data_IF_711824468627
#
_entry.id   IF_711824468627
#
_cell.length_a   1.000
_cell.length_b   1.000
_cell.length_c   1.000
_cell.angle_alpha   90.00
_cell.angle_beta   90.00
_cell.angle_gamma   90.00
#
_symmetry.space_group_name_H-M   'P 1'
#
loop_
_entity.id
_entity.type
_entity.pdbx_description
1 polymer ?
#
# COMPACT_ATOMS: atom_id res chain seq x y z
N UNK A 1 -10.82 -14.83 13.74
CA UNK A 1 -11.83 -16.24 13.27
C UNK A 1 -11.11 -17.38 14.15
N UNK A 2 -10.54 -17.90 14.10
CA UNK A 2 -9.79 -19.11 14.24
C UNK A 2 -9.15 -18.58 15.52
N UNK A 3 -8.25 -17.67 15.60
CA UNK A 3 -7.84 -16.98 16.70
C UNK A 3 -8.95 -17.17 18.11
N UNK A 4 -9.73 -16.51 18.14
CA UNK A 4 -10.69 -16.09 19.20
C UNK A 4 -11.13 -17.15 18.99
N UNK A 5 -11.48 -18.45 18.42
CA UNK A 5 -11.95 -20.05 19.04
C UNK A 5 -10.68 -20.44 19.91
N UNK A 6 -9.61 -20.65 19.60
CA UNK A 6 -8.09 -20.80 20.21
C UNK A 6 -8.87 -20.41 21.27
N UNK A 7 -8.67 -19.06 21.66
CA UNK A 7 -8.66 -17.99 23.19
C UNK A 7 -9.37 -18.23 24.08
N UNK A 8 -10.83 -18.68 23.37
CA UNK A 8 -12.19 -18.54 24.05
C UNK A 8 -12.28 -20.45 24.33
N UNK A 9 -11.70 -21.47 24.08
CA UNK A 9 -12.30 -23.00 23.64
C UNK A 9 -12.21 -23.52 25.09
N UNK A 10 -11.81 -22.43 25.89
CA UNK A 10 -11.59 -23.64 27.44
C UNK A 10 -12.41 -22.64 28.28
N UNK A 11 -13.36 -21.49 27.71
CA UNK A 11 -14.10 -21.21 28.64
C UNK A 11 -15.41 -21.83 28.42
N UNK A 12 -16.01 -21.63 27.33
CA UNK A 12 -17.02 -21.36 26.14
C UNK A 12 -17.69 -22.94 25.54
N UNK A 13 -16.09 -23.24 25.28
CA UNK A 13 -16.16 -24.64 24.61
C UNK A 13 -16.50 -24.28 22.76
N UNK A 14 -15.84 -24.99 21.77
CA UNK A 14 -15.49 -24.95 20.75
C UNK A 14 -16.84 -25.19 19.76
N UNK A 15 -17.70 -25.69 20.18
CA UNK A 15 -18.68 -25.75 19.48
C UNK A 15 -20.22 -24.91 20.14
N UNK A 16 -20.20 -24.18 21.30
CA UNK A 16 -21.16 -22.94 21.63
C UNK A 16 -20.28 -21.57 20.10
N UNK A 17 -19.06 -21.61 20.87
CA UNK A 17 -18.80 -20.46 20.01
C UNK A 17 -18.74 -20.81 18.72
N UNK A 18 -18.30 -21.49 17.74
CA UNK A 18 -18.84 -21.81 16.09
C UNK A 18 -20.54 -21.80 15.39
N UNK A 19 -21.13 -22.06 16.39
CA UNK A 19 -22.53 -21.87 16.55
C UNK A 19 -22.79 -20.54 16.23
N UNK A 20 -22.83 -19.59 17.12
CA UNK A 20 -22.36 -17.93 17.10
C UNK A 20 -21.86 -17.33 15.71
N UNK A 21 -20.43 -17.85 15.60
CA UNK A 21 -20.00 -17.75 14.69
C UNK A 21 -20.73 -18.22 13.23
N UNK A 22 -21.54 -18.71 13.33
CA UNK A 22 -21.75 -19.32 11.88
C UNK A 22 -20.79 -20.32 10.99
N UNK A 23 -20.12 -21.58 11.86
CA UNK A 23 -18.84 -22.08 11.09
C UNK A 23 -18.90 -23.29 11.64
N UNK A 24 -18.98 -24.46 10.85
CA UNK A 24 -19.09 -25.99 11.67
C UNK A 24 -17.82 -26.31 11.68
N UNK A 25 -18.25 -26.87 12.88
CA UNK A 25 -17.33 -27.43 14.18
C UNK A 25 -15.72 -28.33 13.56
N UNK A 26 -16.21 -28.95 12.49
CA UNK A 26 -15.50 -29.89 11.57
C UNK A 26 -14.38 -28.98 11.21
N UNK A 27 -14.81 -27.94 10.58
CA UNK A 27 -13.70 -26.98 10.15
C UNK A 27 -12.77 -26.19 11.15
N UNK A 28 -13.03 -25.74 11.98
CA UNK A 28 -12.10 -25.78 13.22
C UNK A 28 -11.45 -27.33 13.91
N UNK A 29 -11.99 -28.01 14.09
CA UNK A 29 -11.17 -29.44 14.07
C UNK A 29 -9.96 -29.85 13.05
N UNK A 30 -10.29 -29.74 12.01
CA UNK A 30 -9.40 -29.79 10.56
C UNK A 30 -8.42 -28.97 10.76
N UNK A 31 -8.78 -28.10 11.10
CA UNK A 31 -7.47 -26.53 11.51
C UNK A 31 -6.56 -27.12 12.59
N UNK A 32 -7.11 -27.50 13.75
CA UNK A 32 -6.51 -27.83 15.32
C UNK A 32 -5.68 -29.21 14.84
N UNK A 33 -6.31 -30.02 14.27
CA UNK A 33 -5.19 -31.51 13.29
C UNK A 33 -4.32 -30.84 12.43
N UNK A 34 -4.43 -29.98 11.62
CA UNK A 34 -3.47 -29.42 10.65
C UNK A 34 -2.46 -28.92 11.76
N UNK A 35 -2.56 -28.16 12.73
CA UNK A 35 -1.76 -27.04 13.84
C UNK A 35 -0.89 -28.23 14.32
N UNK A 36 -1.67 -29.44 14.87
CA UNK A 36 -1.06 -30.40 15.57
C UNK A 36 -0.43 -31.76 14.83
N UNK A 37 -0.65 -31.74 13.60
CA UNK A 37 0.18 -32.79 12.91
C UNK A 37 0.40 -31.93 11.53
N UNK A 38 1.55 -31.43 10.67
CA UNK A 38 1.80 -30.45 9.94
C UNK A 38 2.05 -31.51 8.45
N UNK A 39 1.64 -32.44 8.65
CA UNK A 39 1.92 -33.77 7.16
C UNK A 39 0.50 -33.90 7.03
N UNK A 40 -0.71 -33.17 7.56
CA UNK A 40 -2.21 -32.78 6.97
C UNK A 40 -2.50 -31.80 6.40
N UNK A 41 -1.45 -31.05 6.05
CA UNK A 41 -1.24 -29.57 5.42
C UNK A 41 -1.61 -30.23 3.96
N UNK A 42 -1.52 -29.15 3.06
CA UNK A 42 -1.81 -29.22 1.85
C UNK A 42 -0.29 -29.61 1.09
N UNK A 43 0.33 -29.97 0.46
CA UNK A 43 0.96 -29.97 0.02
C UNK A 43 2.14 -28.97 -0.40
N UNK A 44 1.22 -27.85 -0.94
CA UNK A 44 1.99 -26.46 -1.20
C UNK A 44 2.36 -25.76 0.64
N UNK A 45 1.30 -25.97 1.36
CA UNK A 45 1.92 -25.52 2.57
C UNK A 45 2.95 -25.86 3.20
N UNK A 46 3.11 -27.59 3.07
CA UNK A 46 4.15 -28.12 3.36
C UNK A 46 5.45 -27.78 2.96
N UNK A 47 5.26 -27.19 1.39
CA UNK A 47 6.65 -27.27 0.46
C UNK A 47 7.33 -25.52 1.03
N UNK A 48 6.11 -24.36 1.16
CA UNK A 48 6.08 -23.31 2.22
C UNK A 48 7.11 -23.34 3.23
N UNK A 49 6.37 -24.36 4.25
CA UNK A 49 7.47 -24.60 5.60
C UNK A 49 8.64 -24.50 5.41
N UNK A 50 9.37 -25.60 4.06
CA UNK A 50 10.48 -25.64 3.97
C UNK A 50 11.19 -25.40 3.36
N UNK A 51 10.75 -23.77 2.36
CA UNK A 51 11.23 -22.52 2.10
C UNK A 51 11.53 -21.79 2.92
N UNK A 52 11.08 -20.92 3.68
CA UNK A 52 10.76 -20.18 4.36
C UNK A 52 11.92 -20.33 5.89
N UNK A 53 12.21 -21.27 6.16
CA UNK A 53 13.84 -21.03 6.84
C UNK A 53 15.40 -21.00 5.96
N UNK A 54 14.99 -21.38 4.65
CA UNK A 54 15.76 -20.57 3.48
C UNK A 54 16.18 -19.37 3.44
N UNK A 55 14.78 -18.86 3.48
CA UNK A 55 14.72 -17.78 3.15
C UNK A 55 14.75 -16.86 3.93
N UNK A 56 15.05 -16.99 5.09
CA UNK A 56 15.71 -16.57 6.76
C UNK A 56 16.90 -16.78 6.36
N UNK A 57 17.36 -17.94 6.39
CA UNK A 57 18.99 -17.72 6.26
C UNK A 57 19.83 -16.99 5.24
N UNK A 58 18.93 -16.58 4.11
CA UNK A 58 19.39 -16.25 3.14
C UNK A 58 19.83 -14.61 3.26
N UNK A 59 18.39 -14.28 3.88
CA UNK A 59 17.91 -12.70 3.97
C UNK A 59 18.82 -12.46 5.89
N UNK A 60 18.91 -12.76 6.63
CA UNK A 60 19.64 -12.76 8.12
C UNK A 60 21.31 -13.01 7.34
N UNK A 61 21.72 -13.66 6.32
CA UNK A 61 23.07 -13.54 5.76
C UNK A 61 23.74 -12.77 5.16
N UNK A 62 22.63 -12.14 4.36
CA UNK A 62 22.86 -10.68 3.97
C UNK A 62 22.48 -9.23 5.05
N UNK A 63 22.18 -9.24 6.02
CA UNK A 63 21.97 -8.10 6.62
C UNK A 63 20.96 -7.56 6.70
N UNK A 64 19.77 -8.07 6.30
CA UNK A 64 18.40 -7.91 5.85
C UNK A 64 18.41 -6.90 4.51
N UNK A 65 19.01 -6.54 3.89
CA UNK A 65 19.21 -5.98 2.81
C UNK A 65 18.86 -6.37 1.36
N UNK A 66 18.68 -7.95 1.21
CA UNK A 66 18.04 -8.49 0.28
C UNK A 66 16.54 -8.64 0.34
N UNK A 67 15.98 -7.91 -0.98
CA UNK A 67 14.67 -7.95 -1.21
C UNK A 67 14.49 -9.34 -2.19
N UNK A 68 13.13 -9.68 -2.36
CA UNK A 68 12.57 -10.82 -2.99
C UNK A 68 13.47 -11.26 -4.24
N UNK A 69 13.67 -10.39 -4.52
CA UNK A 69 14.29 -10.15 -6.00
C UNK A 69 16.30 -10.75 -5.89
N UNK A 70 16.90 -10.89 -4.69
CA UNK A 70 17.82 -11.35 -4.66
C UNK A 70 17.92 -12.34 -3.97
N UNK A 71 17.11 -12.39 -2.67
CA UNK A 71 17.19 -13.72 -2.09
C UNK A 71 16.82 -14.90 -3.01
N UNK A 72 15.40 -14.27 -4.01
CA UNK A 72 15.39 -15.68 -4.96
C UNK A 72 16.42 -15.70 -5.90
N UNK A 73 17.50 -15.10 -6.41
CA UNK A 73 18.59 -15.25 -7.19
C UNK A 73 19.66 -16.35 -6.23
N UNK A 74 19.62 -15.96 -4.73
CA UNK A 74 20.20 -16.82 -4.03
C UNK A 74 20.26 -17.79 -3.87
N UNK A 75 18.78 -17.83 -4.04
CA UNK A 75 18.57 -19.50 -3.79
C UNK A 75 18.68 -20.09 -4.78
N UNK A 76 17.88 -20.02 -6.48
CA UNK A 76 19.00 -20.61 -7.36
C UNK A 76 20.09 -20.61 -7.43
N UNK A 77 20.85 -19.76 -7.38
CA UNK A 77 22.54 -20.03 -7.15
C UNK A 77 22.84 -21.37 -5.98
N UNK A 78 21.89 -21.25 -4.90
CA UNK A 78 22.02 -22.76 -3.88
C UNK A 78 21.41 -23.66 -4.29
N UNK A 79 20.88 -24.28 -5.77
CA UNK A 79 20.60 -24.98 -6.21
C UNK A 79 18.94 -25.25 -6.08
N UNK A 80 18.07 -23.99 -5.28
CA UNK A 80 16.51 -24.44 -4.66
C UNK A 80 15.81 -23.87 -5.78
N UNK A 81 15.19 -24.79 -6.87
CA UNK A 81 14.18 -24.50 -7.54
C UNK A 81 13.12 -24.14 -7.25
N UNK A 82 12.75 -22.34 -7.15
CA UNK A 82 11.27 -22.10 -6.85
C UNK A 82 11.01 -20.71 -7.47
N UNK A 83 10.09 -20.48 -7.47
CA UNK A 83 9.44 -19.13 -8.73
C UNK A 83 9.68 -18.07 -7.61
N UNK A 84 9.56 -17.06 -8.74
CA UNK A 84 10.24 -15.48 -8.06
C UNK A 84 8.99 -15.60 -6.66
N UNK A 85 7.53 -15.29 -7.41
CA UNK A 85 6.52 -15.14 -6.87
C UNK A 85 5.97 -15.75 -5.62
N UNK A 86 6.70 -17.25 -5.07
CA UNK A 86 6.61 -17.86 -4.17
C UNK A 86 7.49 -17.23 -3.13
N UNK A 87 8.52 -16.79 -3.70
CA UNK A 87 9.30 -16.08 -2.73
C UNK A 87 8.98 -14.71 -1.89
N UNK A 88 8.33 -13.91 -3.45
CA UNK A 88 7.96 -12.61 -2.92
C UNK A 88 6.62 -12.68 -1.95
N UNK A 89 5.74 -14.10 -1.91
CA UNK A 89 4.79 -14.38 -1.13
C UNK A 89 4.77 -14.51 0.18
N UNK A 90 6.10 -15.63 0.17
CA UNK A 90 6.43 -15.77 1.46
C UNK A 90 6.91 -14.74 2.51
N UNK A 91 7.99 -13.88 1.92
CA UNK A 91 8.15 -12.77 2.39
C UNK A 91 7.80 -12.09 2.79
N UNK A 92 6.03 -11.71 2.11
CA UNK A 92 5.33 -10.52 2.96
C UNK A 92 4.56 -11.50 4.01
N UNK A 93 4.60 -12.71 3.87
CA UNK A 93 3.52 -13.11 4.74
C UNK A 93 4.75 -13.53 5.90
N UNK A 94 5.60 -13.60 6.15
CA UNK A 94 7.21 -13.22 7.22
C UNK A 94 6.89 -11.93 7.23
N UNK A 95 6.59 -10.93 6.98
CA UNK A 95 7.01 -9.20 6.91
C UNK A 95 8.61 -9.61 6.70
N UNK A 96 9.39 -10.01 6.46
CA UNK A 96 10.37 -9.43 5.35
C UNK A 96 10.47 -8.83 4.56
N UNK A 97 11.38 -7.77 4.19
CA UNK A 97 11.88 -7.14 3.23
C UNK A 97 13.29 -6.46 3.44
N UNK A 98 13.20 -5.98 2.08
CA UNK A 98 14.93 -5.70 2.24
C UNK A 98 14.87 -4.57 1.91
N UNK A 99 16.30 -4.05 1.86
CA UNK A 99 16.74 -2.32 2.51
C UNK A 99 16.49 -1.67 0.23
N UNK A 100 15.92 -0.44 0.18
CA UNK A 100 15.27 -0.01 -1.12
C UNK A 100 16.37 1.12 -0.77
N UNK A 101 17.49 1.13 -1.59
CA UNK A 101 17.92 2.38 -1.47
C UNK A 101 17.28 3.66 -2.36
N UNK A 102 17.37 4.93 -1.76
CA UNK A 102 16.48 6.10 -2.27
C UNK A 102 15.68 6.91 -0.77
N UNK A 103 16.24 8.23 -0.71
CA UNK A 103 15.28 8.84 0.10
C UNK A 103 14.02 8.73 -0.19
N UNK A 104 13.27 8.36 0.99
CA UNK A 104 11.32 8.76 0.61
C UNK A 104 11.74 10.30 0.46
N UNK A 105 10.98 10.84 -0.60
CA UNK A 105 11.08 12.17 -0.90
C UNK A 105 10.02 12.84 -0.01
N UNK A 106 9.93 13.29 1.07
CA UNK A 106 8.64 13.51 1.76
C UNK A 106 8.60 15.34 1.25
N UNK A 107 7.80 15.11 -0.04
CA UNK A 107 7.52 16.64 -0.51
C UNK A 107 7.18 17.43 0.40
N UNK A 108 6.44 16.89 1.38
CA UNK A 108 5.74 17.74 2.69
C UNK A 108 6.09 17.79 4.37
N UNK A 109 6.37 18.28 4.81
CA UNK A 109 6.39 18.43 6.71
C UNK A 109 5.05 19.15 6.59
N UNK A 110 4.42 18.03 7.62
CA UNK A 110 3.06 18.55 8.53
C UNK A 110 3.28 19.80 9.32
N UNK A 111 2.71 20.49 8.82
CA UNK A 111 2.95 21.15 10.50
C UNK A 111 2.06 21.04 11.25
N UNK A 112 1.99 20.43 12.51
CA UNK A 112 1.30 20.33 13.53
C UNK A 112 0.57 20.96 14.22
N UNK A 113 1.10 22.58 14.43
CA UNK A 113 1.04 23.60 15.12
C UNK A 113 -0.23 24.83 14.37
N UNK A 114 0.04 24.24 12.88
CA UNK A 114 -1.07 25.44 12.06
C UNK A 114 -2.15 24.28 12.24
N UNK A 115 -3.40 25.36 12.07
CA UNK A 115 -4.52 25.06 12.37
C UNK A 115 -5.22 24.63 10.83
N UNK A 116 -5.55 22.92 11.05
CA UNK A 116 -6.07 22.57 9.30
C UNK A 116 -7.18 22.85 8.57
N UNK A 117 -6.94 23.52 7.70
CA UNK A 117 -7.97 24.02 6.95
C UNK A 117 -9.27 23.15 6.92
N UNK A 118 -10.39 24.01 7.31
CA UNK A 118 -11.64 23.43 6.86
C UNK A 118 -12.09 22.59 5.37
N UNK A 119 -12.28 21.46 5.48
CA UNK A 119 -12.59 20.77 4.47
C UNK A 119 -14.31 21.18 4.15
N UNK A 120 -14.00 22.04 3.45
CA UNK A 120 -15.56 22.93 2.88
C UNK A 120 -16.21 21.39 1.52
N UNK A 121 -15.64 20.93 1.59
CA UNK A 121 -16.41 20.36 0.47
C UNK A 121 -16.51 18.57 1.51
N UNK A 122 -16.23 18.35 2.54
CA UNK A 122 -16.19 17.00 3.38
C UNK A 122 -15.67 15.67 2.59
N UNK A 123 -14.53 15.86 1.99
CA UNK A 123 -13.81 14.63 0.93
C UNK A 123 -14.90 14.26 -0.23
N UNK A 124 -15.70 15.19 -0.67
CA UNK A 124 -17.01 15.09 -1.77
C UNK A 124 -16.51 15.84 -2.85
N UNK A 125 -15.59 14.91 -3.72
CA UNK A 125 -15.40 15.42 -5.34
C UNK A 125 -15.68 14.85 -6.33
N UNK A 126 -17.40 15.57 -6.29
CA UNK A 126 -18.39 15.14 -7.14
C UNK A 126 -19.29 16.16 -7.35
N UNK A 127 -19.50 17.02 -8.22
CA UNK A 127 -20.10 18.03 -8.92
C UNK A 127 -21.62 17.75 -9.68
N UNK A 128 -22.33 18.15 -10.15
CA UNK A 128 -23.92 18.25 -10.72
C UNK A 128 -23.75 18.55 -11.91
N UNK A 129 -23.20 19.76 -11.51
CA UNK A 129 -22.79 20.99 -13.02
C UNK A 129 -21.64 21.37 -13.22
N UNK A 130 -21.02 22.19 -14.67
CA UNK A 130 -19.87 22.76 -14.54
C UNK A 130 -19.37 23.88 -13.84
N UNK A 131 -18.44 24.01 -13.44
CA UNK A 131 -18.63 25.37 -12.87
C UNK A 131 -18.87 25.28 -11.21
N UNK A 132 -19.07 24.17 -10.86
CA UNK A 132 -19.76 23.90 -9.36
C UNK A 132 -18.64 23.59 -8.43
N UNK A 133 -17.62 22.73 -8.60
CA UNK A 133 -16.54 22.83 -7.97
C UNK A 133 -15.30 22.63 -8.90
N UNK A 134 -14.36 23.55 -8.44
CA UNK A 134 -12.82 23.23 -9.18
C UNK A 134 -12.00 22.97 -7.74
N UNK A 135 -10.63 22.21 -8.28
CA UNK A 135 -10.09 21.63 -7.61
C UNK A 135 -8.81 22.13 -8.73
N UNK A 136 -7.64 22.38 -7.72
CA UNK A 136 -6.44 23.26 -8.30
C UNK A 136 -5.04 22.03 -7.58
N UNK A 137 -4.17 21.32 -9.16
CA UNK A 137 -3.00 20.76 -8.73
C UNK A 137 -2.08 21.41 -8.85
N UNK A 138 -1.04 20.77 -8.07
CA UNK A 138 0.22 21.44 -8.31
C UNK A 138 1.56 20.86 -8.12
N UNK A 139 2.12 20.68 -9.47
CA UNK A 139 3.37 19.57 -9.92
C UNK A 139 4.37 19.99 -10.97
N UNK A 140 5.64 19.64 -10.53
CA UNK A 140 7.00 19.50 -11.33
C UNK A 140 6.82 18.94 -12.14
N UNK A 141 7.53 19.39 -13.68
CA UNK A 141 7.83 18.82 -15.22
C UNK A 141 9.08 19.18 -15.24
N UNK A 142 9.46 17.56 -15.54
CA UNK A 142 11.20 17.92 -16.09
C UNK A 142 10.65 18.13 -17.72
N UNK A 143 12.15 18.99 -18.12
CA UNK A 143 12.35 19.36 -19.25
C UNK A 143 13.91 19.10 -19.62
N UNK A 144 14.37 19.09 -20.73
CA UNK A 144 15.49 19.27 -21.15
C UNK A 144 16.10 20.73 -20.66
N UNK A 145 15.68 21.64 -19.87
CA UNK A 145 15.94 22.81 -20.00
C UNK A 145 16.15 23.43 -18.39
N UNK A 146 15.88 22.22 -17.20
CA UNK A 146 15.53 21.97 -15.90
C UNK A 146 13.56 21.78 -15.88
N UNK A 147 13.68 21.88 -14.57
CA UNK A 147 12.17 21.62 -14.07
C UNK A 147 11.67 23.15 -13.57
N UNK A 148 10.37 22.91 -14.63
CA UNK A 148 8.93 23.98 -14.56
C UNK A 148 8.03 23.42 -13.52
N UNK A 149 7.54 24.21 -12.98
CA UNK A 149 6.34 24.22 -11.45
C UNK A 149 5.45 24.70 -12.50
N UNK A 150 4.03 23.50 -12.72
CA UNK A 150 2.73 24.07 -13.27
C UNK A 150 1.43 23.83 -11.72
N UNK A 151 0.86 24.93 -12.56
CA UNK A 151 -0.73 24.38 -11.59
C UNK A 151 -1.78 24.45 -12.76
N UNK A 152 -2.50 23.67 -11.89
CA UNK A 152 -4.01 23.40 -13.26
C UNK A 152 -5.10 23.87 -12.56
N UNK A 153 -6.14 24.13 -13.03
CA UNK A 153 -7.55 24.07 -12.24
C UNK A 153 -8.54 23.71 -13.11
N UNK A 154 -8.75 22.31 -12.79
CA UNK A 154 -9.95 21.05 -13.26
C UNK A 154 -11.62 21.22 -12.26
N UNK A 155 -12.28 21.03 -13.41
CA UNK A 155 -13.53 21.07 -13.10
C UNK A 155 -14.34 20.15 -13.15
N UNK A 156 -14.45 19.97 -11.99
CA UNK A 156 -14.75 18.38 -10.89
C UNK A 156 -16.08 17.28 -11.91
N UNK A 157 -17.02 18.54 -12.68
CA UNK A 157 -17.86 18.03 -13.40
C UNK A 157 -17.27 17.66 -14.81
N UNK A 158 -16.56 18.57 -15.55
CA UNK A 158 -16.84 18.32 -16.99
C UNK A 158 -15.36 18.01 -17.04
N UNK A 159 -14.50 17.48 -16.37
CA UNK A 159 -13.20 16.58 -16.28
C UNK A 159 -11.96 17.38 -17.00
N UNK A 160 -12.35 18.90 -17.38
CA UNK A 160 -11.25 19.46 -18.11
C UNK A 160 -10.81 20.50 -17.60
N UNK A 161 -9.39 21.12 -17.82
CA UNK A 161 -8.28 22.00 -17.11
C UNK A 161 -9.44 23.39 -17.89
N UNK A 162 -9.68 24.32 -17.10
CA UNK A 162 -10.44 25.25 -17.07
C UNK A 162 -9.26 26.22 -17.28
N UNK A 163 -7.99 26.23 -16.41
CA UNK A 163 -7.12 27.42 -16.04
C UNK A 163 -5.94 26.50 -16.35
N UNK A 164 -4.51 27.38 -16.47
CA UNK A 164 -3.37 26.73 -16.52
C UNK A 164 -2.32 27.82 -16.30
N UNK A 165 -1.34 27.62 -15.80
CA UNK A 165 -0.07 28.37 -15.45
C UNK A 165 1.19 27.91 -15.72
N UNK A 166 2.62 28.28 -16.48
CA UNK A 166 3.67 27.74 -16.02
C UNK A 166 4.63 28.33 -15.39
N UNK A 167 5.42 28.24 -14.21
CA UNK A 167 6.52 28.96 -13.73
C UNK A 167 8.07 28.51 -13.34
N UNK A 168 9.20 29.55 -13.57
CA UNK A 168 10.30 28.20 -13.50
C UNK A 168 10.27 28.75 -11.97
N UNK A 169 9.79 29.34 -10.99
CA UNK A 169 10.19 29.34 -9.46
C UNK A 169 8.52 28.44 -8.72
N UNK A 170 8.85 27.93 -7.79
CA UNK A 170 7.99 27.77 -6.57
C UNK A 170 7.15 28.95 -6.14
N UNK A 171 6.30 30.09 -6.09
CA UNK A 171 5.99 30.80 -5.51
C UNK A 171 4.69 30.48 -5.69
N UNK A 172 4.05 31.58 -4.69
CA UNK A 172 2.23 31.23 -4.37
C UNK A 172 1.36 32.23 -5.65
N UNK A 173 2.02 33.00 -5.59
CA UNK A 173 1.62 34.21 -6.51
C UNK A 173 1.21 33.32 -7.63
N UNK A 174 1.76 33.13 -8.11
CA UNK A 174 1.49 32.08 -9.84
C UNK A 174 0.28 30.79 -9.87
N UNK A 175 -0.17 30.61 -8.59
CA UNK A 175 -1.23 29.54 -8.41
C UNK A 175 -1.71 30.81 -8.42
N UNK A 176 -2.50 31.67 -8.05
CA UNK A 176 -3.27 32.32 -8.27
C UNK A 176 -3.86 33.18 -9.58
N UNK A 177 -2.64 33.29 -10.05
CA UNK A 177 -2.54 33.49 -11.75
C UNK A 177 -3.23 32.48 -12.25
N UNK A 178 -3.25 31.05 -11.71
CA UNK A 178 -4.30 30.02 -12.81
C UNK A 178 -5.56 30.22 -12.27
N UNK A 179 -6.05 30.46 -10.71
CA UNK A 179 -7.55 30.86 -10.92
C UNK A 179 -7.52 31.90 -11.27
N UNK A 180 -7.15 33.02 -11.67
CA UNK A 180 -7.06 34.41 -11.83
C UNK A 180 -7.95 34.15 -12.93
N UNK A 181 -7.11 33.62 -14.16
CA UNK A 181 -7.47 33.13 -15.25
C UNK A 181 -8.71 32.73 -15.31
N UNK A 182 -9.26 31.92 -14.79
CA UNK A 182 -10.27 31.31 -14.76
C UNK A 182 -11.73 32.02 -14.16
N UNK A 183 -11.76 32.90 -13.83
CA UNK A 183 -12.34 34.23 -12.83
C UNK A 183 -12.85 35.18 -13.68
N UNK A 184 -11.57 35.37 -14.43
CA UNK A 184 -11.47 37.11 -15.58
C UNK A 184 -11.51 35.78 -17.07
N UNK A 185 -13.08 35.62 -17.43
CA UNK A 185 -12.89 35.43 -18.90
C UNK A 185 -12.54 36.48 -20.08
N UNK A 186 -11.79 36.19 -20.84
CA UNK A 186 -11.18 37.10 -21.97
C UNK A 186 -13.25 37.13 -22.80
#
# INVERSE_FOLDING_TARGET
>A
MKAYIDRYRDAYGVEPICKVLQIAPSCYRRYAAQQRNPALRCKRAQRDDVLIPDIKRIWHGNWQVYGADKVWKQMIREGIRVARCTVERLMKRQGLQGVRRGKVVRTTTPDTSAPCPLDRVQRMFKAERPNQLWVSDFTYVSTWQGWLYVAFVIDVFARRIVGWRMSRTMRSDFVLDALEQVLAPM
#
